data_IF_246563409884
#
_entry.id   IF_246563409884
#
_cell.length_a   1.000
_cell.length_b   1.000
_cell.length_c   1.000
_cell.angle_alpha   90.00
_cell.angle_beta   90.00
_cell.angle_gamma   90.00
#
_symmetry.space_group_name_H-M   'P 1'
#
loop_
_entity.id
_entity.type
_entity.pdbx_description
1 polymer ?
#
# COMPACT_ATOMS: atom_id res chain seq x y z
N UNK A 1 8.56 -0.36 11.74
CA UNK A 1 7.61 -1.13 11.16
C UNK A 1 8.24 -1.24 9.83
N UNK A 2 9.03 -2.09 9.46
CA UNK A 2 9.28 -2.40 7.95
C UNK A 2 8.73 -2.88 7.25
N UNK A 3 7.59 -1.93 7.08
CA UNK A 3 6.44 -2.65 5.91
C UNK A 3 7.48 -2.86 4.61
N UNK A 4 7.43 -4.06 4.13
CA UNK A 4 8.40 -4.38 2.77
C UNK A 4 6.81 -4.34 1.78
N UNK A 5 6.78 -3.07 1.76
CA UNK A 5 6.00 -2.48 -0.03
C UNK A 5 7.32 -2.80 -0.82
N UNK A 6 7.36 -3.63 -2.19
CA UNK A 6 8.20 -3.86 -2.79
C UNK A 6 7.60 -2.68 -4.00
N UNK A 7 8.27 -1.58 -3.48
CA UNK A 7 8.17 -0.22 -3.99
C UNK A 7 9.57 -0.50 -5.44
N UNK A 8 8.59 -0.77 -6.85
CA UNK A 8 9.58 -1.05 -8.04
C UNK A 8 9.90 0.28 -8.04
N UNK A 9 11.34 0.17 -8.12
CA UNK A 9 12.46 1.32 -8.45
C UNK A 9 12.38 2.26 -9.02
N UNK A 10 12.24 4.31 -8.47
CA UNK A 10 12.76 5.10 -9.44
C UNK A 10 13.40 5.35 -8.48
N UNK A 11 15.08 5.40 -8.74
CA UNK A 11 16.22 5.66 -8.20
C UNK A 11 16.60 6.87 -9.05
N UNK A 12 16.01 8.25 -8.54
CA UNK A 12 16.73 9.28 -8.85
C UNK A 12 15.23 10.32 -8.38
N UNK A 13 15.85 11.24 -7.29
CA UNK A 13 14.62 12.69 -7.11
C UNK A 13 13.93 12.22 -5.73
N UNK A 14 14.03 12.95 -4.72
CA UNK A 14 13.04 12.32 -3.60
C UNK A 14 11.29 12.36 -4.28
N UNK A 15 10.74 11.29 -4.01
CA UNK A 15 9.76 11.39 -4.24
C UNK A 15 8.75 12.48 -3.75
N UNK A 16 7.62 13.15 -4.43
CA UNK A 16 7.14 14.16 -3.69
C UNK A 16 6.09 13.26 -2.55
N UNK A 17 6.13 13.48 -1.47
CA UNK A 17 5.53 12.75 -0.38
C UNK A 17 3.94 13.40 -0.81
N UNK A 18 3.21 12.74 -1.76
CA UNK A 18 1.76 12.74 -2.21
C UNK A 18 0.78 13.07 -1.04
N UNK A 19 0.25 14.27 -0.38
CA UNK A 19 -0.33 14.06 0.90
C UNK A 19 -1.42 13.37 0.87
N UNK A 20 -2.11 12.97 -0.12
CA UNK A 20 -3.06 11.59 -0.57
C UNK A 20 -2.53 10.12 0.29
N UNK A 21 -1.03 10.24 -0.34
CA UNK A 21 -0.20 8.45 -0.04
C UNK A 21 0.11 9.11 1.59
N UNK A 22 0.39 10.21 2.13
CA UNK A 22 0.42 10.18 3.07
C UNK A 22 -0.30 9.70 4.82
N UNK A 23 -1.29 10.59 4.05
CA UNK A 23 -2.80 10.44 4.95
C UNK A 23 -3.29 9.08 4.63
N UNK A 24 -3.13 8.08 3.91
CA UNK A 24 -3.06 6.99 3.65
C UNK A 24 -2.61 6.07 4.94
N UNK A 25 -1.46 6.42 4.93
CA UNK A 25 -0.25 5.63 5.82
C UNK A 25 -0.89 6.37 7.17
N UNK A 26 -1.30 7.39 7.68
CA UNK A 26 -1.46 7.66 8.88
C UNK A 26 -3.02 6.95 9.32
N UNK A 27 -3.70 7.07 8.51
CA UNK A 27 -5.05 6.48 8.58
C UNK A 27 -4.90 4.89 8.85
N UNK A 28 -4.24 3.93 8.35
CA UNK A 28 -3.63 2.61 8.82
C UNK A 28 -3.48 2.55 9.98
N UNK A 29 -2.02 3.47 10.10
CA UNK A 29 -1.13 3.73 11.64
C UNK A 29 -2.29 4.10 12.64
N UNK A 30 -3.35 4.31 12.37
CA UNK A 30 -4.43 4.34 13.18
C UNK A 30 -5.25 3.18 13.66
N UNK A 31 -5.22 1.99 13.03
CA UNK A 31 -5.64 1.12 13.18
C UNK A 31 -6.71 0.68 12.38
N UNK A 32 -6.60 1.68 11.26
CA UNK A 32 -7.94 1.80 10.58
C UNK A 32 -7.53 0.87 8.96
N UNK A 33 -8.37 -0.21 9.08
CA UNK A 33 -8.07 -0.94 7.55
C UNK A 33 -8.55 -0.40 6.47
N UNK A 34 -8.13 -0.43 5.29
CA UNK A 34 -8.37 -0.50 3.89
C UNK A 34 -8.27 -1.90 2.66
N UNK A 35 -9.06 -1.50 1.66
CA UNK A 35 -9.25 -2.34 0.49
C UNK A 35 -9.55 -1.52 -0.33
N UNK A 36 -9.49 -1.73 -2.10
CA UNK A 36 -9.90 -1.21 -3.11
C UNK A 36 -9.01 -1.84 -3.97
N UNK A 37 -9.36 -1.36 -5.19
CA UNK A 37 -8.06 -1.73 -6.48
C UNK A 37 -7.61 -0.02 -6.64
N UNK A 38 -6.80 -0.75 -6.90
CA UNK A 38 -5.25 0.52 -7.42
C UNK A 38 -4.85 0.34 -9.08
N UNK A 39 -4.87 1.31 -9.75
CA UNK A 39 -3.82 1.29 -10.76
C UNK A 39 -2.50 1.45 -10.93
N UNK A 40 -1.73 0.02 -11.00
CA UNK A 40 -0.32 1.36 -10.74
C UNK A 40 0.35 0.63 -12.31
N UNK A 41 1.69 0.99 -12.31
CA UNK A 41 2.59 0.74 -13.37
C UNK A 41 4.15 -0.23 -13.27
N UNK A 42 3.84 -1.41 -13.90
CA UNK A 42 5.38 -2.11 -13.43
C UNK A 42 6.44 -1.24 -14.28
N UNK A 43 7.74 -1.88 -13.78
CA UNK A 43 8.61 -0.85 -14.35
C UNK A 43 8.65 -0.96 -16.08
N UNK A 44 7.99 -1.87 -16.57
CA UNK A 44 7.68 -1.62 -18.39
C UNK A 44 6.73 -0.63 -18.66
N UNK A 45 6.58 -0.10 -18.21
CA UNK A 45 4.96 0.85 -18.21
C UNK A 45 3.62 0.00 -18.82
N UNK A 46 3.58 -1.45 -18.52
CA UNK A 46 2.74 -1.73 -18.46
C UNK A 46 1.13 -1.61 -16.70
N UNK A 47 0.23 -1.36 -17.07
CA UNK A 47 -1.04 -1.13 -16.47
C UNK A 47 -0.94 -2.53 -15.86
N UNK A 48 -0.91 -2.68 -14.10
CA UNK A 48 -1.53 -3.60 -13.23
C UNK A 48 -3.03 -3.10 -12.15
N UNK A 49 -3.51 -3.72 -12.20
CA UNK A 49 -4.73 -3.42 -11.46
C UNK A 49 -4.55 -4.67 -9.93
N UNK A 50 -4.08 -4.15 -8.93
CA UNK A 50 -4.01 -5.07 -7.82
C UNK A 50 -5.17 -4.79 -7.15
N UNK A 51 -6.22 -5.71 -6.79
CA UNK A 51 -7.12 -5.14 -5.71
C UNK A 51 -6.65 -6.02 -4.14
N UNK A 52 -6.37 -4.78 -3.54
CA UNK A 52 -5.20 -5.15 -2.33
C UNK A 52 -6.07 -4.88 -1.05
N UNK A 53 -5.93 -5.52 -0.18
CA UNK A 53 -6.21 -5.13 1.54
C UNK A 53 -5.01 -4.95 2.48
N UNK A 54 -5.27 -3.97 2.86
CA UNK A 54 -4.39 -3.34 4.06
C UNK A 54 -4.88 -3.73 5.43
N UNK A 55 -4.41 -4.57 6.54
CA UNK A 55 -4.45 -4.94 7.81
C UNK A 55 -3.78 -4.74 8.46
N UNK A 56 -4.05 -3.76 9.35
CA UNK A 56 -3.41 -3.49 10.69
C UNK A 56 -3.41 -4.46 11.56
N UNK A 57 -2.15 -4.97 12.09
CA UNK A 57 -2.13 -5.71 13.29
C UNK A 57 -1.93 -5.06 14.83
N UNK A 58 -2.54 -5.22 16.07
CA UNK A 58 -2.74 -4.62 16.62
C UNK A 58 -2.46 -5.68 17.96
N UNK A 59 -1.21 -4.49 18.82
CA UNK A 59 -0.32 -5.23 19.96
C UNK A 59 -1.79 -5.59 21.01
N UNK A 60 -1.66 -5.82 22.10
CA UNK A 60 -2.34 -6.42 23.41
C UNK A 60 -2.87 -5.15 23.93
N UNK A 61 -2.80 -3.99 23.09
CA UNK A 61 -2.57 -2.81 24.20
C UNK A 61 -3.79 -2.00 23.02
N UNK A 62 -4.00 -2.06 21.82
CA UNK A 62 -4.61 -2.02 21.00
C UNK A 62 -3.87 -1.11 19.60
N UNK A 63 -2.89 -1.07 19.80
CA UNK A 63 -1.43 -0.58 19.30
C UNK A 63 -1.14 -0.93 17.68
N UNK A 64 -1.44 -0.12 16.92
CA UNK A 64 -1.05 -0.95 15.52
C UNK A 64 0.56 -1.21 15.36
N UNK A 65 1.11 -2.24 15.48
CA UNK A 65 2.65 -3.01 15.12
C UNK A 65 3.30 -3.26 14.34
N UNK A 66 2.21 -3.85 13.06
CA UNK A 66 2.63 -4.11 11.83
C UNK A 66 1.21 -4.33 10.72
N UNK A 67 1.21 -3.91 9.39
CA UNK A 67 0.55 -3.73 8.28
C UNK A 67 0.75 -4.89 7.43
N UNK A 68 -0.38 -6.04 7.43
CA UNK A 68 -0.13 -7.42 6.42
C UNK A 68 -1.03 -6.46 4.98
N UNK A 69 -0.61 -6.93 3.79
CA UNK A 69 -1.08 -6.59 2.88
C UNK A 69 -1.55 -7.76 2.25
N UNK A 70 -2.66 -7.93 1.65
CA UNK A 70 -2.98 -8.94 1.01
C UNK A 70 -3.10 -7.96 -0.60
N UNK A 71 -2.77 -8.86 -1.53
CA UNK A 71 -3.16 -8.07 -3.00
C UNK A 71 -3.43 -9.50 -3.94
N UNK A 72 -4.02 -9.46 -5.02
CA UNK A 72 -4.70 -10.28 -5.84
C UNK A 72 -4.53 -9.27 -7.50
N UNK A 73 -3.69 -10.08 -8.24
CA UNK A 73 -3.88 -9.36 -9.78
C UNK A 73 -5.04 -9.17 -10.33
N UNK A 74 -6.20 -8.40 -10.81
CA UNK A 74 -7.08 -8.62 -11.65
C UNK A 74 -7.13 -7.57 -12.80
N UNK A 75 -5.78 -7.61 -13.02
CA UNK A 75 -5.76 -6.83 -14.29
C UNK A 75 -6.25 -7.75 -15.50
N UNK A 76 -6.41 -8.80 -15.45
CA UNK A 76 -6.87 -9.86 -16.58
C UNK A 76 -8.98 -9.73 -16.72
N UNK A 77 -9.45 -8.67 -15.41
CA UNK A 77 -10.66 -8.25 -15.61
C UNK A 77 -11.02 -6.77 -15.81
N UNK A 78 -10.23 -5.84 -16.61
CA UNK A 78 -9.88 -4.43 -16.53
C UNK A 78 -9.75 -4.08 -18.35
#
# INVERSE_FOLDING_TARGET
MKSSAIIIGCSSLPARIDPSYAAFWEYLRKGSHASGEYRRFRKDGKAVWPRATYNPILDIEGRPFEIVKYAVDVTLEK
#
